data_IF_967661493262
#
_entry.id   IF_967661493262
#
_cell.length_a   1.000
_cell.length_b   1.000
_cell.length_c   1.000
_cell.angle_alpha   90.00
_cell.angle_beta   90.00
_cell.angle_gamma   90.00
#
_symmetry.space_group_name_H-M   'P 1'
#
loop_
_entity.id
_entity.type
_entity.pdbx_description
1 polymer ?
#
# COMPACT_ATOMS: atom_id res chain seq x y z
N UNK A 1 -34.11 -17.62 -19.32
CA UNK A 1 -34.67 -18.99 -18.69
C UNK A 1 -34.90 -18.24 -17.06
N UNK A 2 -36.04 -18.13 -16.36
CA UNK A 2 -35.99 -17.10 -15.57
C UNK A 2 -36.41 -18.54 -14.39
N UNK A 3 -35.03 -18.52 -13.35
CA UNK A 3 -35.48 -20.24 -12.45
C UNK A 3 -36.38 -19.06 -11.40
N UNK A 4 -37.31 -19.96 -11.17
CA UNK A 4 -38.12 -19.87 -10.11
C UNK A 4 -37.35 -20.33 -8.61
N UNK A 5 -37.27 -19.42 -7.57
CA UNK A 5 -37.46 -18.96 -6.46
C UNK A 5 -38.29 -20.44 -5.51
N UNK A 6 -37.79 -21.02 -5.25
CA UNK A 6 -38.41 -22.39 -4.21
C UNK A 6 -39.71 -21.68 -3.54
N UNK A 7 -41.28 -22.21 -3.85
CA UNK A 7 -41.76 -21.77 -2.84
C UNK A 7 -41.76 -21.95 -1.15
N UNK A 8 -42.56 -21.13 -0.70
CA UNK A 8 -43.29 -20.81 1.08
C UNK A 8 -43.23 -23.01 1.56
N UNK A 9 -43.99 -23.51 0.19
CA UNK A 9 -44.15 -24.99 0.75
C UNK A 9 -42.80 -26.08 1.03
N UNK A 10 -41.93 -25.68 0.07
CA UNK A 10 -40.69 -26.36 0.32
C UNK A 10 -40.03 -25.87 1.47
N UNK A 11 -39.67 -24.73 2.07
CA UNK A 11 -38.82 -24.56 2.97
C UNK A 11 -40.05 -25.26 4.22
N UNK A 12 -40.61 -25.28 4.32
CA UNK A 12 -41.60 -26.02 5.71
C UNK A 12 -41.52 -27.49 6.23
N UNK A 13 -41.40 -27.78 4.62
CA UNK A 13 -41.35 -29.12 4.67
C UNK A 13 -39.20 -29.85 4.89
N UNK A 14 -38.47 -28.73 5.34
CA UNK A 14 -36.78 -29.32 5.40
C UNK A 14 -36.88 -28.51 7.10
N UNK A 15 -38.22 -28.22 7.30
CA UNK A 15 -37.86 -28.16 8.82
C UNK A 15 -38.48 -28.97 10.17
N UNK A 16 -39.18 -29.80 9.37
CA UNK A 16 -39.59 -31.19 10.06
C UNK A 16 -38.99 -32.35 9.65
N UNK A 17 -38.07 -32.82 9.38
CA UNK A 17 -37.60 -33.79 8.66
C UNK A 17 -36.29 -34.08 9.66
N UNK A 18 -36.01 -33.19 11.25
CA UNK A 18 -34.90 -33.79 11.51
C UNK A 18 -34.90 -33.26 13.12
N UNK A 19 -36.45 -33.59 13.67
CA UNK A 19 -36.39 -33.28 15.29
C UNK A 19 -35.62 -34.61 16.13
N UNK A 20 -34.48 -35.31 15.43
CA UNK A 20 -33.71 -36.15 16.21
C UNK A 20 -33.14 -35.17 17.52
N UNK A 21 -33.81 -35.19 18.90
CA UNK A 21 -33.53 -34.95 19.57
C UNK A 21 -32.05 -35.04 19.90
N UNK A 22 -31.64 -33.77 19.60
CA UNK A 22 -30.02 -33.77 20.32
C UNK A 22 -29.81 -34.27 21.61
N UNK A 23 -29.25 -35.36 21.45
CA UNK A 23 -28.94 -35.59 23.07
C UNK A 23 -27.76 -35.03 24.00
N UNK A 24 -28.26 -34.26 24.99
CA UNK A 24 -27.53 -32.99 25.52
C UNK A 24 -26.17 -34.15 25.36
N UNK A 25 -25.03 -32.97 24.75
CA UNK A 25 -23.46 -33.19 25.27
C UNK A 25 -23.40 -34.10 26.59
N UNK A 26 -23.41 -35.42 26.86
CA UNK A 26 -23.22 -36.14 28.10
C UNK A 26 -21.88 -35.37 28.72
N UNK A 27 -21.67 -34.36 29.93
CA UNK A 27 -20.67 -33.71 30.28
C UNK A 27 -21.06 -32.11 29.81
N UNK A 28 -21.70 -31.29 31.00
CA UNK A 28 -21.72 -30.11 30.61
C UNK A 28 -20.28 -30.31 32.01
N UNK A 29 -19.11 -29.99 31.66
CA UNK A 29 -18.06 -29.99 32.03
C UNK A 29 -18.38 -28.69 32.84
N UNK A 30 -18.43 -28.70 34.00
CA UNK A 30 -17.98 -27.52 34.99
C UNK A 30 -16.97 -26.44 34.29
N UNK A 31 -17.17 -25.36 34.13
CA UNK A 31 -16.08 -24.35 33.47
C UNK A 31 -14.86 -24.35 34.40
N UNK A 32 -13.30 -24.76 33.92
CA UNK A 32 -12.11 -24.88 34.85
C UNK A 32 -11.77 -23.21 34.63
N UNK A 33 -11.67 -23.29 35.56
CA UNK A 33 -11.32 -21.16 36.22
C UNK A 33 -9.53 -21.18 36.22
N UNK A 34 -9.05 -22.98 36.18
CA UNK A 34 -7.69 -22.74 36.47
C UNK A 34 -6.51 -21.54 35.37
N UNK A 35 -7.64 -21.39 34.39
CA UNK A 35 -6.26 -20.29 33.25
C UNK A 35 -6.47 -18.97 33.47
N UNK A 36 -7.25 -18.55 34.73
CA UNK A 36 -7.53 -17.24 35.22
C UNK A 36 -6.00 -16.95 35.97
N UNK A 37 -5.25 -18.22 36.40
CA UNK A 37 -4.40 -18.04 37.40
C UNK A 37 -3.12 -17.99 35.83
N UNK A 38 -3.14 -18.39 34.81
CA UNK A 38 -2.52 -19.05 33.75
C UNK A 38 -1.40 -17.57 33.29
N UNK A 39 -2.11 -16.45 33.41
CA UNK A 39 -1.31 -14.97 32.67
C UNK A 39 -0.62 -14.41 33.90
N UNK A 40 0.69 -13.94 34.04
CA UNK A 40 1.20 -13.18 34.31
C UNK A 40 0.65 -11.61 34.75
N UNK A 41 0.06 -11.49 33.62
CA UNK A 41 -0.54 -10.02 32.66
C UNK A 41 -1.85 -9.27 33.54
N UNK A 42 -2.02 -10.04 34.46
CA UNK A 42 -3.66 -9.46 35.34
C UNK A 42 -3.17 -8.56 36.07
N UNK A 43 -3.64 -7.24 36.18
CA UNK A 43 -3.98 -6.43 36.92
C UNK A 43 -3.24 -5.04 35.95
N UNK A 44 -2.21 -5.44 34.55
CA UNK A 44 -1.54 -4.61 33.95
C UNK A 44 -2.72 -3.90 33.21
N UNK A 45 -2.76 -2.31 33.49
CA UNK A 45 -4.15 -1.44 33.20
C UNK A 45 -2.99 -0.54 32.11
N UNK A 46 -3.73 -0.32 31.25
CA UNK A 46 -3.71 0.97 30.33
C UNK A 46 -4.40 1.90 30.50
N UNK A 47 -4.01 3.44 30.20
CA UNK A 47 -5.06 4.90 30.84
C UNK A 47 -4.38 5.37 29.19
N UNK A 48 -5.79 5.65 28.83
CA UNK A 48 -6.03 6.49 27.77
C UNK A 48 -5.57 8.37 28.35
N UNK A 49 -4.71 8.38 27.15
CA UNK A 49 -4.12 9.97 26.95
C UNK A 49 -5.22 10.81 26.46
N UNK A 50 -4.58 11.93 26.45
CA UNK A 50 -5.57 13.27 25.87
C UNK A 50 -6.15 13.28 24.90
N UNK A 51 -5.23 12.04 24.03
CA UNK A 51 -5.63 11.57 22.28
C UNK A 51 -6.75 10.07 22.37
N UNK A 52 -7.34 9.96 23.38
CA UNK A 52 -7.65 8.54 23.89
C UNK A 52 -6.56 7.16 24.07
N UNK A 53 -7.09 5.85 24.07
CA UNK A 53 -6.36 4.96 24.30
C UNK A 53 -5.58 4.78 22.69
N UNK A 54 -4.27 4.84 22.30
CA UNK A 54 -3.57 4.62 20.89
C UNK A 54 -3.09 3.26 20.97
N UNK A 55 -3.03 2.61 19.64
CA UNK A 55 -1.77 1.34 19.58
C UNK A 55 -0.87 1.49 20.20
N UNK A 56 -0.15 2.50 20.26
CA UNK A 56 1.36 2.65 21.01
C UNK A 56 1.35 2.48 22.17
N UNK A 57 -0.07 2.63 23.25
CA UNK A 57 -0.34 2.65 23.90
C UNK A 57 -0.80 1.67 25.46
N UNK A 58 -0.47 0.49 23.95
CA UNK A 58 -0.99 -1.22 24.44
C UNK A 58 0.30 -1.90 24.63
N UNK A 59 1.36 -1.31 24.11
CA UNK A 59 2.93 -2.19 24.15
C UNK A 59 3.32 -2.09 25.96
N UNK A 60 2.78 -3.00 26.80
CA UNK A 60 2.41 -3.23 28.14
C UNK A 60 2.72 -4.47 28.48
N UNK A 61 3.08 -4.79 29.62
CA UNK A 61 3.35 -5.80 29.92
C UNK A 61 4.51 -6.57 28.98
N UNK A 62 4.31 -8.31 28.85
CA UNK A 62 5.24 -8.81 27.65
C UNK A 62 4.96 -8.20 26.38
N UNK A 63 4.49 -7.36 25.86
CA UNK A 63 4.47 -6.35 24.46
C UNK A 63 5.52 -5.41 25.66
N UNK A 64 5.55 -4.60 26.36
CA UNK A 64 5.98 -3.36 26.73
C UNK A 64 7.28 -3.14 26.26
N UNK A 65 8.52 -4.36 25.28
CA UNK A 65 9.45 -4.31 24.37
C UNK A 65 9.20 -4.99 23.59
N UNK A 66 9.36 -4.40 22.46
CA UNK A 66 9.21 -5.40 21.45
C UNK A 66 10.28 -6.08 20.66
N UNK A 67 10.93 -7.48 20.84
CA UNK A 67 12.18 -7.62 20.74
C UNK A 67 12.76 -7.92 19.24
N UNK A 68 14.10 -7.72 18.79
CA UNK A 68 14.57 -8.12 18.15
C UNK A 68 14.35 -8.74 17.16
N UNK A 69 14.24 -10.05 17.59
CA UNK A 69 13.68 -11.63 17.02
C UNK A 69 12.58 -12.34 17.61
N UNK A 70 11.35 -12.30 17.07
CA UNK A 70 10.53 -13.38 17.28
C UNK A 70 11.06 -14.65 16.67
N UNK A 71 10.56 -15.66 17.48
CA UNK A 71 10.42 -17.44 17.24
C UNK A 71 9.34 -17.29 16.79
N UNK A 72 8.33 -16.87 16.90
CA UNK A 72 6.79 -17.22 16.46
C UNK A 72 6.83 -17.27 15.00
N UNK A 73 6.20 -18.10 14.33
CA UNK A 73 5.94 -18.53 12.49
C UNK A 73 4.64 -17.53 12.67
N UNK A 74 4.97 -17.39 11.78
CA UNK A 74 3.66 -17.01 10.59
C UNK A 74 2.53 -17.54 10.32
N UNK A 75 1.42 -16.81 10.52
CA UNK A 75 0.00 -18.05 9.60
C UNK A 75 -0.32 -19.03 10.75
N UNK A 76 -0.06 -18.72 12.18
CA UNK A 76 -0.86 -18.68 13.05
C UNK A 76 -1.15 -18.48 14.09
N UNK A 77 -2.32 -18.09 15.02
CA UNK A 77 -2.55 -17.11 15.75
C UNK A 77 -1.49 -17.56 17.00
N UNK A 78 -1.31 -16.39 17.96
CA UNK A 78 -0.40 -16.43 19.04
C UNK A 78 -1.14 -17.18 19.75
N UNK A 79 0.02 -18.25 20.26
CA UNK A 79 -0.24 -19.24 21.12
C UNK A 79 -0.85 -20.51 20.90
N UNK A 80 -0.96 -20.33 19.52
CA UNK A 80 -1.33 -22.05 18.61
C UNK A 80 -0.31 -22.54 18.42
N UNK A 81 -0.68 -24.15 18.93
CA UNK A 81 0.10 -25.18 18.64
C UNK A 81 0.28 -25.80 17.32
N UNK A 82 2.05 -25.83 16.84
CA UNK A 82 2.51 -26.36 15.62
C UNK A 82 2.32 -27.64 15.42
N UNK A 83 1.21 -27.64 14.62
CA UNK A 83 1.10 -29.53 14.22
C UNK A 83 1.96 -30.33 13.48
N UNK A 84 2.66 -31.24 13.67
CA UNK A 84 3.53 -32.10 13.65
C UNK A 84 3.19 -32.35 12.09
N UNK A 85 4.33 -32.30 11.40
CA UNK A 85 4.20 -32.59 9.67
C UNK A 85 3.84 -31.22 8.97
N UNK A 86 3.31 -30.64 9.53
CA UNK A 86 3.27 -29.27 8.67
C UNK A 86 4.39 -28.35 8.70
N UNK A 87 5.38 -28.30 6.84
CA UNK A 87 6.81 -27.77 7.26
C UNK A 87 6.42 -26.30 7.30
N UNK A 88 7.48 -25.13 8.20
CA UNK A 88 7.11 -24.02 7.98
C UNK A 88 6.92 -23.57 6.76
N UNK A 89 7.23 -22.02 6.79
CA UNK A 89 7.15 -21.39 5.70
C UNK A 89 8.86 -21.51 5.47
N UNK A 90 8.74 -21.65 3.88
CA UNK A 90 10.25 -21.36 2.96
C UNK A 90 10.51 -20.13 3.66
N UNK A 91 10.03 -19.03 3.77
CA UNK A 91 10.39 -17.41 4.33
C UNK A 91 9.60 -16.90 4.98
N UNK A 92 10.15 -16.58 6.24
CA UNK A 92 9.69 -15.59 7.57
C UNK A 92 10.08 -14.70 7.83
N UNK A 93 9.70 -13.38 7.74
CA UNK A 93 10.36 -12.20 8.73
C UNK A 93 10.22 -12.08 9.94
N UNK A 94 11.43 -12.06 10.63
CA UNK A 94 11.64 -13.00 12.37
C UNK A 94 12.14 -11.42 12.68
N UNK A 95 13.26 -10.99 12.21
CA UNK A 95 13.96 -9.59 12.60
C UNK A 95 13.04 -8.53 12.65
N UNK A 96 13.14 -7.59 13.77
CA UNK A 96 12.98 -6.28 13.76
C UNK A 96 13.04 -5.60 12.78
N UNK A 97 14.18 -5.48 12.62
CA UNK A 97 14.93 -4.54 11.02
C UNK A 97 14.27 -5.01 9.47
N UNK A 98 13.81 -6.03 9.32
CA UNK A 98 13.37 -6.89 8.17
C UNK A 98 11.69 -6.00 8.36
N UNK A 99 11.37 -5.35 8.95
CA UNK A 99 9.90 -4.94 8.71
C UNK A 99 9.58 -3.70 8.98
N UNK A 100 10.36 -3.40 10.58
CA UNK A 100 10.07 -2.34 11.92
C UNK A 100 10.17 -0.98 11.01
N UNK A 101 9.23 -0.01 11.39
CA UNK A 101 9.22 1.43 11.38
C UNK A 101 8.58 1.87 12.51
N UNK A 102 9.08 3.26 13.29
CA UNK A 102 9.24 3.51 14.54
C UNK A 102 7.73 3.82 14.46
N UNK A 103 7.42 4.92 13.63
CA UNK A 103 5.62 5.45 12.87
C UNK A 103 5.21 4.44 12.91
N UNK A 104 5.18 3.13 12.97
CA UNK A 104 3.75 2.25 12.59
C UNK A 104 2.24 2.50 13.15
N UNK A 105 2.77 2.49 14.33
CA UNK A 105 1.53 2.85 15.24
C UNK A 105 0.59 4.34 15.31
N UNK A 106 1.69 5.43 14.78
CA UNK A 106 1.27 7.09 14.97
C UNK A 106 0.49 6.63 13.66
N UNK A 107 1.00 6.54 12.31
CA UNK A 107 0.50 6.37 11.37
C UNK A 107 -1.10 5.59 11.56
N UNK A 108 -0.82 4.16 11.94
CA UNK A 108 -2.39 3.74 11.87
C UNK A 108 -3.13 4.43 12.32
N UNK A 109 -3.04 5.38 13.53
CA UNK A 109 -4.34 5.89 14.48
C UNK A 109 -4.73 7.20 13.10
N UNK A 110 -3.41 7.94 12.65
CA UNK A 110 -3.78 8.54 11.60
C UNK A 110 -4.75 8.06 10.14
N UNK A 111 -4.53 6.90 10.13
CA UNK A 111 -4.80 6.20 8.90
C UNK A 111 -6.33 6.03 9.15
N UNK A 112 -6.90 5.43 10.01
CA UNK A 112 -8.33 5.49 10.75
C UNK A 112 -8.98 6.47 10.90
N UNK A 113 -8.42 7.75 11.46
CA UNK A 113 -9.04 8.90 11.46
C UNK A 113 -9.57 10.00 10.07
N UNK A 114 -8.35 9.74 9.37
CA UNK A 114 -8.60 10.26 7.82
C UNK A 114 -9.15 9.33 6.49
N UNK A 115 -9.53 8.44 6.88
CA UNK A 115 -10.53 7.82 6.17
C UNK A 115 -11.74 9.04 5.25
N UNK A 116 -11.74 8.48 4.02
CA UNK A 116 -13.07 9.24 3.12
C UNK A 116 -13.88 8.21 2.28
N UNK A 117 -14.96 8.63 1.82
CA UNK A 117 -15.73 7.39 1.08
C UNK A 117 -15.78 7.91 -0.28
N UNK A 118 -15.46 7.35 -1.27
CA UNK A 118 -15.59 7.35 -2.65
C UNK A 118 -16.89 7.76 -3.36
N UNK A 119 -17.56 6.78 -2.66
CA UNK A 119 -19.32 7.09 -3.08
C UNK A 119 -20.00 8.13 -3.15
N UNK A 120 -20.32 9.01 -2.11
CA UNK A 120 -20.50 10.10 -1.42
C UNK A 120 -19.83 11.73 -0.60
N UNK A 121 -18.65 11.74 -0.87
CA UNK A 121 -17.40 12.75 -0.49
C UNK A 121 -16.73 13.46 -1.67
N UNK A 122 -16.61 12.30 -2.74
CA UNK A 122 -16.04 13.04 -3.88
C UNK A 122 -17.22 13.60 -4.60
N UNK A 123 -17.25 15.01 -5.10
CA UNK A 123 -18.18 15.56 -5.50
C UNK A 123 -18.79 15.80 -7.07
N UNK A 124 -18.79 14.41 -6.76
CA UNK A 124 -18.85 13.69 -8.64
C UNK A 124 -19.54 14.72 -9.30
N UNK A 125 -20.71 15.40 -8.72
CA UNK A 125 -21.76 16.48 -9.63
C UNK A 125 -20.82 17.69 -10.32
N UNK A 126 -19.23 18.06 -9.49
CA UNK A 126 -18.29 18.75 -10.82
C UNK A 126 -17.96 18.47 -11.85
N UNK A 127 -18.22 17.12 -12.10
CA UNK A 127 -17.48 16.84 -13.67
C UNK A 127 -18.12 17.26 -14.88
N UNK A 128 -16.93 18.22 -15.60
CA UNK A 128 -17.24 18.57 -16.66
C UNK A 128 -17.11 17.60 -17.56
N UNK A 129 -17.82 18.31 -19.00
CA UNK A 129 -17.44 17.55 -20.30
C UNK A 129 -15.62 18.55 -20.52
N UNK A 130 -14.57 17.24 -20.94
CA UNK A 130 -13.45 18.06 -21.28
C UNK A 130 -13.29 17.63 -23.17
N UNK A 131 -12.25 18.65 -23.33
CA UNK A 131 -11.91 17.75 -24.61
C UNK A 131 -11.68 16.50 -25.20
N UNK A 132 -11.90 15.54 -26.15
CA UNK A 132 -11.63 13.99 -26.05
C UNK A 132 -9.80 14.02 -25.96
N UNK A 133 -9.75 14.22 -26.27
CA UNK A 133 -8.18 14.37 -26.17
C UNK A 133 -7.28 14.41 -24.54
N UNK A 134 -8.12 14.86 -23.94
CA UNK A 134 -7.82 15.45 -22.57
C UNK A 134 -8.35 14.50 -21.66
N UNK A 135 -10.03 14.10 -21.82
CA UNK A 135 -10.55 13.16 -21.01
C UNK A 135 -9.79 11.96 -21.50
N UNK A 136 -9.39 11.45 -22.45
CA UNK A 136 -8.66 10.00 -22.78
C UNK A 136 -6.96 10.03 -22.11
N UNK A 137 -6.35 10.88 -21.84
CA UNK A 137 -5.02 11.23 -20.87
C UNK A 137 -5.67 10.56 -19.61
N UNK A 138 -6.68 11.87 -19.39
CA UNK A 138 -7.15 11.55 -17.83
C UNK A 138 -7.25 9.92 -17.38
N UNK A 139 -8.13 9.49 -18.36
CA UNK A 139 -8.59 7.81 -17.82
C UNK A 139 -7.23 7.19 -18.43
N UNK A 140 -6.49 7.59 -19.00
CA UNK A 140 -4.94 6.84 -18.87
C UNK A 140 -4.23 6.69 -17.77
N UNK A 141 -4.69 8.01 -17.45
CA UNK A 141 -3.56 8.22 -16.34
C UNK A 141 -4.12 7.24 -14.66
N UNK A 142 -5.71 7.34 -14.63
CA UNK A 142 -6.42 7.21 -13.81
C UNK A 142 -6.10 5.52 -14.11
N UNK A 143 -5.86 5.01 -14.89
CA UNK A 143 -6.01 3.21 -15.35
C UNK A 143 -4.22 2.87 -14.77
N UNK A 144 -3.51 3.68 -15.32
CA UNK A 144 -1.77 3.36 -14.72
C UNK A 144 -1.62 3.57 -13.46
N UNK A 145 -2.76 4.47 -12.78
CA UNK A 145 -1.98 4.68 -10.88
C UNK A 145 -3.04 3.50 -10.57
N UNK A 146 -4.13 3.23 -10.53
CA UNK A 146 -4.76 1.95 -10.45
C UNK A 146 -4.03 0.72 -10.56
N UNK A 147 -3.27 0.67 -11.66
CA UNK A 147 -2.44 -0.65 -11.86
C UNK A 147 -1.58 -0.41 -10.62
N UNK A 148 -0.93 0.32 -10.62
CA UNK A 148 0.21 1.22 -9.48
C UNK A 148 -0.80 0.82 -7.84
N UNK A 149 -1.71 1.25 -7.42
CA UNK A 149 -2.65 1.00 -6.69
C UNK A 149 -2.52 -0.45 -6.55
N UNK A 150 -3.26 -1.60 -7.46
CA UNK A 150 -3.11 -2.71 -7.34
C UNK A 150 -2.09 -3.58 -7.07
N UNK A 151 -0.42 -3.17 -7.51
CA UNK A 151 0.69 -3.85 -7.10
C UNK A 151 0.87 -3.61 -5.66
N UNK A 152 0.81 -2.41 -5.52
CA UNK A 152 0.82 -2.33 -4.01
C UNK A 152 0.23 -2.93 -3.00
N UNK A 153 -1.07 -3.14 -3.17
CA UNK A 153 -2.05 -4.15 -2.68
C UNK A 153 -1.37 -5.74 -2.46
N UNK A 154 -1.52 -5.65 -3.65
CA UNK A 154 -0.52 -7.57 -3.90
C UNK A 154 0.66 -7.75 -3.08
N UNK A 155 1.85 -6.65 -3.38
CA UNK A 155 2.86 -7.07 -2.49
C UNK A 155 2.95 -6.76 -1.11
N UNK A 156 1.67 -6.04 -0.67
CA UNK A 156 1.64 -5.83 1.05
C UNK A 156 1.11 -7.32 1.38
N UNK A 157 0.10 -7.81 0.68
CA UNK A 157 -0.76 -9.01 1.00
C UNK A 157 0.41 -10.23 1.22
N UNK A 158 0.94 -10.50 -0.27
CA UNK A 158 2.49 -11.63 -0.01
C UNK A 158 3.39 -11.33 1.09
N UNK A 159 3.88 -10.56 1.32
CA UNK A 159 4.89 -9.68 2.51
C UNK A 159 3.98 -10.16 4.14
N UNK A 160 3.00 -9.19 4.23
CA UNK A 160 2.24 -9.59 5.31
C UNK A 160 1.93 -10.21 6.07
N UNK A 161 1.84 -11.40 5.25
CA UNK A 161 1.75 -13.12 5.30
C UNK A 161 2.92 -13.86 5.79
N UNK A 162 3.96 -13.09 5.42
CA UNK A 162 4.89 -13.77 5.77
C UNK A 162 5.72 -12.75 7.02
N UNK A 163 5.39 -12.01 7.44
CA UNK A 163 5.85 -11.10 8.60
C UNK A 163 5.46 -11.60 10.19
N UNK A 164 6.18 -11.25 11.39
CA UNK A 164 5.92 -12.40 12.51
C UNK A 164 4.76 -12.10 13.07
N UNK A 165 3.95 -12.84 13.98
CA UNK A 165 2.82 -12.31 14.31
C UNK A 165 3.20 -11.19 15.45
N UNK A 166 3.98 -11.22 16.24
CA UNK A 166 4.58 -10.34 17.04
C UNK A 166 4.80 -8.77 16.84
N UNK A 167 4.90 -8.41 15.43
CA UNK A 167 5.14 -7.04 14.83
C UNK A 167 3.54 -6.24 14.51
N UNK A 168 2.55 -6.19 15.61
CA UNK A 168 1.30 -6.08 15.52
C UNK A 168 1.14 -4.61 14.73
N UNK A 169 2.16 -3.46 15.13
CA UNK A 169 1.96 -2.34 14.61
C UNK A 169 2.09 -1.89 13.34
N UNK A 170 2.91 -2.67 12.87
CA UNK A 170 3.42 -3.14 11.33
C UNK A 170 2.41 -3.67 10.34
N UNK A 171 2.22 -4.84 11.22
CA UNK A 171 0.75 -5.44 10.34
C UNK A 171 -0.56 -4.77 10.31
N UNK A 172 -1.23 -3.88 11.37
CA UNK A 172 -2.02 -3.21 10.98
C UNK A 172 -2.31 -1.70 10.75
N UNK A 173 -0.54 -1.33 10.63
CA UNK A 173 -1.17 -0.20 9.44
C UNK A 173 -0.65 -0.71 8.21
N UNK A 174 -0.13 -1.96 7.62
CA UNK A 174 -0.25 -2.09 6.17
C UNK A 174 -1.57 -3.05 5.85
N UNK A 175 -2.40 -3.12 6.94
CA UNK A 175 -3.94 -3.41 6.87
C UNK A 175 -4.52 -1.99 6.38
N UNK A 176 -4.22 -0.99 6.71
CA UNK A 176 -4.49 0.48 6.54
C UNK A 176 -4.16 1.03 4.99
N UNK A 177 -3.24 0.85 4.63
CA UNK A 177 -2.39 0.91 3.43
C UNK A 177 -3.32 -0.16 2.40
N UNK A 178 -3.57 -1.23 2.51
CA UNK A 178 -3.79 -2.28 1.29
C UNK A 178 -5.56 -1.93 1.19
N UNK A 179 -6.33 -1.30 2.54
CA UNK A 179 -7.49 -0.99 2.35
C UNK A 179 -7.75 0.37 1.46
N UNK A 180 -6.42 1.43 1.84
CA UNK A 180 -6.44 2.95 0.91
C UNK A 180 -6.41 2.21 -0.66
N UNK A 181 -5.10 1.46 -0.94
CA UNK A 181 -5.16 1.10 -2.33
C UNK A 181 -6.11 0.55 -2.69
N UNK A 182 -7.43 -0.17 -2.47
CA UNK A 182 -8.24 -0.54 -2.55
C UNK A 182 -9.17 0.40 -2.85
N UNK A 183 -9.59 1.66 -2.39
CA UNK A 183 -10.38 2.55 -2.28
C UNK A 183 -9.72 3.33 -3.61
N UNK A 184 -7.79 3.41 -3.74
CA UNK A 184 -7.52 4.11 -4.77
C UNK A 184 -7.87 3.55 -6.00
N UNK A 185 -7.85 2.18 -6.05
CA UNK A 185 -8.62 1.56 -7.43
C UNK A 185 -9.75 1.91 -7.79
N UNK A 186 -10.96 1.97 -6.65
CA UNK A 186 -12.16 1.92 -7.00
C UNK A 186 -12.21 3.42 -7.12
N UNK A 187 -11.79 4.41 -6.85
CA UNK A 187 -12.28 5.78 -7.26
C UNK A 187 -11.14 6.24 -8.43
N UNK A 188 -10.37 5.71 -8.87
CA UNK A 188 -9.67 6.09 -10.45
C UNK A 188 -10.56 5.35 -11.57
N UNK A 189 -11.55 3.94 -11.20
CA UNK A 189 -12.06 3.10 -12.05
C UNK A 189 -13.43 4.12 -11.87
N UNK A 190 -13.66 4.81 -11.25
CA UNK A 190 -14.71 5.72 -10.89
C UNK A 190 -14.56 6.84 -12.15
N UNK A 191 -13.82 7.59 -11.46
CA UNK A 191 -13.30 8.97 -12.56
C UNK A 191 -13.17 8.62 -13.79
N UNK A 192 -12.41 7.76 -14.36
CA UNK A 192 -12.42 7.23 -15.73
C UNK A 192 -13.59 6.57 -16.63
N UNK A 193 -14.57 6.04 -15.83
CA UNK A 193 -16.22 5.67 -16.40
C UNK A 193 -16.77 6.69 -16.28
N UNK A 194 -16.80 7.76 -15.27
CA UNK A 194 -18.14 8.31 -15.17
C UNK A 194 -18.13 9.70 -15.93
N UNK A 195 -17.08 9.99 -16.53
CA UNK A 195 -17.09 10.84 -17.80
C UNK A 195 -17.06 10.65 -19.02
N UNK A 196 -17.56 9.59 -18.99
CA UNK A 196 -17.94 8.95 -20.84
C UNK A 196 -16.62 8.52 -21.73
N UNK A 197 -15.87 8.45 -20.87
CA UNK A 197 -14.00 8.46 -21.51
C UNK A 197 -13.63 6.30 -21.35
N UNK A 198 -14.04 6.18 -20.08
CA UNK A 198 -13.98 4.79 -20.21
C UNK A 198 -12.28 4.22 -19.79
N UNK A 199 -11.69 3.14 -19.63
CA UNK A 199 -10.08 2.95 -19.14
C UNK A 199 -9.36 2.55 -20.12
N UNK A 200 -8.06 2.87 -20.09
CA UNK A 200 -7.01 3.16 -20.59
C UNK A 200 -6.52 1.56 -21.03
N UNK A 201 -5.50 1.99 -21.28
CA UNK A 201 -4.81 0.59 -21.97
C UNK A 201 -4.03 0.20 -20.40
N UNK A 202 -3.75 -0.87 -20.28
CA UNK A 202 -2.77 -1.31 -19.29
C UNK A 202 -1.19 -1.39 -20.09
N UNK A 203 -0.39 -0.46 -19.07
CA UNK A 203 0.75 -0.13 -19.21
C UNK A 203 1.39 -1.65 -19.33
N UNK A 204 3.00 -1.99 -19.98
CA UNK A 204 3.73 -3.45 -19.57
C UNK A 204 4.33 -2.94 -18.20
N UNK A 205 3.93 -2.03 -17.11
CA UNK A 205 4.05 -2.37 -15.54
C UNK A 205 5.65 -2.74 -15.40
N UNK A 206 6.52 -2.48 -15.97
CA UNK A 206 8.10 -3.08 -15.89
C UNK A 206 8.14 -2.76 -14.31
N UNK A 207 8.06 -1.40 -13.90
CA UNK A 207 8.72 -1.05 -12.11
C UNK A 207 7.68 -2.43 -11.15
N UNK A 208 6.47 -2.13 -11.87
CA UNK A 208 5.08 -3.00 -11.25
C UNK A 208 5.22 -4.49 -11.30
N UNK A 209 6.04 -5.22 -12.00
CA UNK A 209 6.59 -6.55 -12.37
C UNK A 209 7.69 -6.60 -11.54
N UNK A 210 8.41 -5.66 -11.65
CA UNK A 210 9.80 -5.82 -10.56
C UNK A 210 9.34 -5.99 -9.13
N UNK A 211 8.43 -4.53 -9.11
CA UNK A 211 7.55 -5.28 -7.26
C UNK A 211 7.43 -6.24 -6.96
N UNK A 212 6.33 -6.88 -7.95
CA UNK A 212 5.50 -8.26 -7.68
C UNK A 212 6.50 -9.38 -7.50
N UNK A 213 7.74 -9.03 -8.31
CA UNK A 213 8.64 -10.22 -8.32
C UNK A 213 9.75 -10.34 -7.37
N UNK A 214 9.73 -9.30 -6.88
CA UNK A 214 10.80 -9.10 -5.28
C UNK A 214 10.66 -10.31 -4.27
N UNK A 215 12.00 -10.90 -3.89
CA UNK A 215 11.80 -12.28 -3.49
C UNK A 215 12.79 -12.23 -2.03
N UNK A 216 13.59 -11.25 -1.88
CA UNK A 216 14.33 -10.93 -1.14
C UNK A 216 14.10 -10.59 0.19
N UNK A 217 13.10 -10.10 0.56
CA UNK A 217 12.40 -9.75 1.63
C UNK A 217 11.44 -8.40 1.50
N UNK A 218 10.98 -8.33 2.60
CA UNK A 218 9.98 -7.07 2.70
C UNK A 218 11.10 -5.45 2.32
N UNK A 219 11.89 -5.70 3.08
CA UNK A 219 13.07 -4.63 2.68
C UNK A 219 13.60 -4.19 1.24
N UNK A 220 13.82 -5.11 0.22
CA UNK A 220 13.85 -5.37 -1.35
C UNK A 220 12.44 -4.61 -2.01
N UNK A 221 11.03 -5.14 -1.71
CA UNK A 221 10.31 -4.55 -1.77
C UNK A 221 10.23 -2.76 -1.89
N UNK A 222 10.23 -2.74 -0.27
CA UNK A 222 9.84 -1.22 0.12
C UNK A 222 11.26 -0.36 -0.93
N UNK A 223 12.10 -1.06 -1.22
CA UNK A 223 13.18 -0.24 -1.92
C UNK A 223 12.63 -0.03 -3.34
N UNK A 224 11.95 -0.73 -3.94
CA UNK A 224 11.41 -0.33 -5.32
C UNK A 224 9.94 -0.23 -4.85
N UNK A 225 9.05 -0.25 -4.25
CA UNK A 225 7.61 0.10 -4.00
C UNK A 225 7.90 1.87 -3.38
N UNK A 226 8.08 1.81 -2.43
CA UNK A 226 8.18 3.09 -1.73
C UNK A 226 9.63 4.42 -2.34
N UNK A 227 10.91 3.74 -2.14
CA UNK A 227 11.43 4.92 -2.26
C UNK A 227 12.20 5.09 -3.52
N UNK A 228 11.24 4.41 -4.60
CA UNK A 228 11.47 4.57 -5.82
C UNK A 228 9.97 4.82 -6.97
N UNK A 229 9.28 3.75 -6.80
CA UNK A 229 7.97 3.93 -7.14
C UNK A 229 7.05 5.17 -6.64
N UNK A 230 7.11 5.22 -5.27
CA UNK A 230 6.26 5.83 -4.80
C UNK A 230 6.55 7.02 -5.03
N UNK A 231 7.96 7.64 -4.43
CA UNK A 231 8.60 9.07 -5.09
C UNK A 231 7.91 9.48 -6.65
N UNK A 232 8.36 8.41 -7.62
CA UNK A 232 7.62 8.68 -8.66
C UNK A 232 5.83 9.34 -8.55
N UNK A 233 5.28 8.36 -8.63
CA UNK A 233 3.59 8.57 -7.92
C UNK A 233 3.96 9.78 -7.45
N UNK A 234 4.19 10.58 -6.11
CA UNK A 234 4.13 11.36 -5.53
C UNK A 234 4.15 12.89 -6.75
N UNK A 235 4.84 12.61 -7.68
CA UNK A 235 5.37 13.70 -8.24
C UNK A 235 4.04 13.84 -9.37
N UNK A 236 3.58 12.45 -10.19
CA UNK A 236 2.38 12.30 -10.90
C UNK A 236 1.30 12.93 -10.15
N UNK A 237 0.83 12.73 -8.58
CA UNK A 237 -0.20 13.05 -8.50
C UNK A 237 -0.29 14.38 -8.07
N UNK A 238 0.42 15.44 -7.43
CA UNK A 238 1.25 16.49 -7.31
C UNK A 238 0.86 17.27 -8.61
N UNK A 239 1.57 16.73 -9.62
CA UNK A 239 1.04 17.46 -10.86
C UNK A 239 -0.23 16.91 -11.36
N UNK A 240 -0.89 16.09 -11.21
CA UNK A 240 -2.55 15.71 -11.56
C UNK A 240 -3.36 16.94 -10.37
N UNK A 241 -3.06 16.98 -9.31
CA UNK A 241 -3.83 18.30 -8.72
C UNK A 241 -3.83 19.81 -8.91
N UNK A 242 -2.32 19.69 -9.42
CA UNK A 242 -2.40 21.15 -9.89
C UNK A 242 -2.68 21.65 -11.03
N UNK A 243 -3.01 20.36 -11.98
CA UNK A 243 -3.91 20.87 -13.35
C UNK A 243 -5.00 19.85 -13.22
N UNK A 244 -6.09 19.46 -12.34
CA UNK A 244 -7.18 18.96 -12.21
C UNK A 244 -8.21 20.43 -12.60
N UNK A 245 -9.31 19.79 -13.68
CA UNK A 245 -10.18 20.70 -14.24
C UNK A 245 -11.46 20.68 -13.38
N UNK A 246 -12.04 19.67 -12.39
CA UNK A 246 -12.92 20.06 -11.64
C UNK A 246 -12.67 19.74 -10.05
N UNK A 247 -13.56 20.02 -9.27
CA UNK A 247 -13.81 19.34 -7.50
C UNK A 247 -13.56 18.30 -7.06
N UNK A 248 -13.52 17.59 -8.76
CA UNK A 248 -13.95 15.71 -7.59
C UNK A 248 -12.23 14.86 -8.68
N UNK A 249 -11.88 15.77 -9.15
CA UNK A 249 -10.36 15.49 -9.37
C UNK A 249 -9.71 16.08 -8.49
N UNK A 250 -9.89 17.65 -7.88
CA UNK A 250 -8.97 18.14 -6.71
C UNK A 250 -9.01 17.44 -5.63
N UNK A 251 -10.33 16.66 -5.06
CA UNK A 251 -10.65 16.07 -3.97
C UNK A 251 -9.82 14.50 -4.33
N UNK A 252 -9.84 13.93 -5.16
CA UNK A 252 -9.59 12.29 -5.11
C UNK A 252 -8.03 12.87 -5.32
N UNK A 253 -7.22 13.66 -6.09
CA UNK A 253 -5.52 13.75 -5.96
C UNK A 253 -5.16 13.99 -4.69
N UNK A 254 -5.59 15.24 -3.93
CA UNK A 254 -5.58 15.69 -2.42
C UNK A 254 -5.74 14.66 -1.79
N UNK A 255 -6.84 13.68 -1.71
CA UNK A 255 -6.96 12.60 -0.82
C UNK A 255 -6.13 11.52 -1.01
N UNK A 256 -5.39 11.33 -1.97
CA UNK A 256 -4.52 10.05 -2.26
C UNK A 256 -3.43 10.30 -2.35
N UNK A 257 -3.02 12.18 -2.28
CA UNK A 257 -1.51 12.49 -1.88
C UNK A 257 -1.33 11.73 -0.23
N UNK A 258 -2.71 12.77 0.45
CA UNK A 258 -2.56 12.32 1.99
C UNK A 258 -2.67 11.09 2.40
N UNK A 259 -3.31 9.82 1.57
CA UNK A 259 -2.81 8.57 2.29
C UNK A 259 -1.31 8.05 1.66
N UNK A 260 -0.99 8.60 0.36
CA UNK A 260 0.21 8.04 -0.05
C UNK A 260 1.29 8.61 0.55
N UNK A 261 1.41 9.63 1.52
CA UNK A 261 2.51 10.61 2.62
C UNK A 261 2.22 9.48 3.68
N UNK A 262 1.56 8.76 4.13
CA UNK A 262 1.28 8.02 4.98
C UNK A 262 1.93 6.81 4.54
N UNK A 263 1.89 5.68 3.73
CA UNK A 263 3.04 5.09 2.76
C UNK A 263 4.10 5.26 2.90
N UNK A 264 4.56 6.42 2.00
CA UNK A 264 5.70 6.58 2.16
C UNK A 264 6.44 6.84 3.50
N UNK A 265 5.85 7.73 5.03
CA UNK A 265 6.49 7.86 5.87
C UNK A 265 6.75 6.59 6.47
N UNK A 266 5.94 5.54 6.33
CA UNK A 266 6.06 4.06 6.81
C UNK A 266 7.43 3.85 6.21
N UNK A 267 7.43 3.46 4.77
CA UNK A 267 8.86 2.75 4.10
C UNK A 267 9.99 3.46 3.84
N UNK A 268 9.77 4.96 4.27
CA UNK A 268 11.04 5.41 4.46
C UNK A 268 11.38 5.28 5.60
N UNK A 269 11.04 5.16 6.70
CA UNK A 269 11.11 5.11 8.50
C UNK A 269 11.63 3.20 8.70
N UNK A 270 10.73 2.35 7.79
CA UNK A 270 11.36 1.31 7.55
C UNK A 270 13.12 0.90 6.87
N UNK A 271 13.65 1.52 5.86
CA UNK A 271 14.48 1.65 5.58
C UNK A 271 15.35 2.29 5.95
N UNK A 272 15.61 3.62 6.85
CA UNK A 272 16.33 3.86 7.77
C UNK A 272 16.66 3.08 8.86
N UNK A 273 15.39 2.42 9.53
CA UNK A 273 15.29 1.81 10.31
C UNK A 273 16.46 0.21 10.09
N UNK A 274 16.06 0.02 8.78
CA UNK A 274 16.44 -1.27 8.64
C UNK A 274 18.58 -0.85 8.01
N UNK A 275 18.59 0.06 7.45
CA UNK A 275 19.66 0.31 7.25
C UNK A 275 20.86 0.83 8.40
N UNK A 276 20.51 1.52 9.72
CA UNK A 276 20.71 1.57 11.13
C UNK A 276 20.94 0.80 11.59
N UNK A 277 20.30 -0.71 12.01
CA UNK A 277 20.32 -1.63 12.59
C UNK A 277 20.66 -3.18 12.35
N UNK A 278 20.55 -2.98 10.70
CA UNK A 278 21.38 -4.35 10.18
C UNK A 278 22.61 -3.87 9.18
N UNK A 279 23.67 -4.57 9.76
CA UNK A 279 24.65 -4.44 9.11
C UNK A 279 24.78 -4.73 7.68
N UNK A 280 25.51 -4.11 6.63
CA UNK A 280 25.10 -4.28 5.31
C UNK A 280 24.51 -3.91 4.74
N UNK A 281 23.19 -3.26 4.94
CA UNK A 281 21.76 -3.19 4.19
C UNK A 281 22.01 -2.11 3.34
N UNK A 282 22.66 -1.04 3.87
CA UNK A 282 22.72 -0.06 2.86
C UNK A 282 23.66 -0.10 1.42
N UNK A 283 24.61 -1.65 1.50
CA UNK A 283 25.50 -2.12 0.36
C UNK A 283 24.11 -2.94 -0.16
N UNK A 284 23.57 -3.67 -0.01
CA UNK A 284 21.95 -4.33 -0.33
C UNK A 284 21.30 -3.51 -1.10
N UNK A 285 20.78 -1.80 -0.19
CA UNK A 285 19.89 -1.34 -1.33
C UNK A 285 20.35 -0.89 -2.32
N UNK A 286 21.90 -0.18 -2.37
CA UNK A 286 22.46 0.34 -3.07
C UNK A 286 22.73 -0.68 -4.78
N UNK A 287 22.60 -2.03 -4.68
CA UNK A 287 22.55 -3.12 -5.27
C UNK A 287 21.39 -2.69 -6.28
N UNK A 288 19.89 -3.00 -4.76
CA UNK A 288 18.61 -3.06 -5.22
C UNK A 288 18.44 -1.55 -6.54
N UNK A 289 18.60 -0.58 -5.62
CA UNK A 289 18.66 0.67 -6.32
C UNK A 289 19.14 0.83 -7.78
N UNK A 290 20.24 0.18 -8.33
CA UNK A 290 21.33 0.00 -9.50
C UNK A 290 20.44 -0.76 -10.34
N UNK A 291 19.66 -2.09 -9.99
CA UNK A 291 18.80 -2.95 -10.67
C UNK A 291 16.99 -1.79 -10.94
N UNK A 292 16.59 -1.06 -10.23
CA UNK A 292 15.57 -0.73 -10.13
C UNK A 292 15.67 0.38 -11.05
N UNK A 293 16.47 1.20 -11.07
CA UNK A 293 16.74 2.30 -11.80
C UNK A 293 16.77 2.10 -13.46
N UNK A 294 17.04 0.91 -13.58
CA UNK A 294 17.44 0.50 -14.79
C UNK A 294 16.09 0.24 -15.45
N UNK A 295 15.52 -0.14 -14.49
CA UNK A 295 13.46 -0.60 -14.87
C UNK A 295 12.98 0.74 -14.45
N UNK A 296 13.05 1.63 -14.03
CA UNK A 296 12.42 2.79 -14.08
C UNK A 296 13.45 4.03 -15.34
N UNK A 297 14.47 3.65 -16.22
CA UNK A 297 14.70 4.14 -17.04
C UNK A 297 14.12 3.76 -17.95
N UNK A 298 13.52 2.60 -18.21
CA UNK A 298 13.03 2.08 -19.51
C UNK A 298 11.36 2.28 -19.46
N UNK A 299 11.10 2.34 -17.96
CA UNK A 299 9.54 2.46 -17.99
C UNK A 299 9.34 4.16 -18.33
N UNK A 300 10.31 5.02 -18.09
CA UNK A 300 10.36 6.67 -18.36
C UNK A 300 10.32 6.60 -20.05
N UNK A 301 11.53 5.87 -20.63
CA UNK A 301 10.76 5.64 -22.13
C UNK A 301 9.75 5.10 -22.79
N UNK A 302 8.70 4.65 -22.03
CA UNK A 302 7.93 4.11 -22.51
C UNK A 302 6.62 5.52 -22.40
N UNK A 303 5.62 5.89 -23.71
CA UNK A 303 5.60 7.16 -24.27
C UNK A 303 3.91 7.45 -23.87
N UNK A 304 3.35 5.80 -22.77
CA UNK A 304 1.70 6.24 -22.82
C UNK A 304 1.73 7.17 -21.43
N UNK A 305 1.86 6.86 -20.25
CA UNK A 305 2.18 7.92 -19.10
C UNK A 305 2.73 9.39 -19.41
N UNK A 306 4.12 9.51 -20.46
CA UNK A 306 4.63 10.47 -20.49
C UNK A 306 3.85 11.74 -21.66
N UNK A 307 2.99 11.14 -22.80
CA UNK A 307 2.28 11.56 -23.44
C UNK A 307 1.02 11.78 -23.02
N UNK A 308 0.16 10.78 -22.21
CA UNK A 308 -0.75 11.56 -21.54
C UNK A 308 -0.64 12.59 -20.30
N UNK A 309 0.22 12.55 -19.16
CA UNK A 309 0.61 13.85 -18.47
C UNK A 309 1.12 14.71 -19.35
N UNK A 310 1.25 14.93 -20.20
CA UNK A 310 2.03 16.23 -21.58
C UNK A 310 0.68 16.54 -21.97
N UNK A 311 -0.27 15.67 -22.26
CA UNK A 311 -1.60 16.25 -22.93
C UNK A 311 -2.41 16.67 -21.72
N UNK A 312 -2.51 16.26 -20.74
CA UNK A 312 -3.41 17.22 -19.61
C UNK A 312 -2.47 18.41 -19.25
N UNK A 313 -1.21 18.43 -18.95
CA UNK A 313 -0.45 19.49 -18.58
C UNK A 313 -0.86 20.31 -19.36
N UNK A 314 -0.61 20.40 -20.83
CA UNK A 314 -0.83 20.98 -22.19
C UNK A 314 -2.20 21.51 -22.28
N UNK A 315 -3.54 20.75 -21.80
CA UNK A 315 -4.95 21.62 -21.89
C UNK A 315 -5.30 20.69 -23.44
N UNK A 316 -4.51 19.64 -24.05
CA UNK A 316 -4.70 19.12 -25.17
C UNK A 316 -3.59 18.51 -26.24
N UNK A 317 -3.85 17.98 -27.09
CA UNK A 317 -2.41 17.37 -28.01
C UNK A 317 -1.38 18.37 -28.46
N UNK A 318 -1.83 19.64 -28.85
CA UNK A 318 -1.35 20.44 -29.16
C UNK A 318 -0.17 21.47 -28.46
N UNK A 319 -0.88 21.61 -27.25
CA UNK A 319 -0.50 22.16 -26.26
C UNK A 319 0.82 21.36 -25.35
N UNK A 320 0.49 19.59 -25.46
CA UNK A 320 1.37 18.50 -25.07
C UNK A 320 2.41 18.58 -25.42
N UNK A 321 2.18 18.82 -26.86
CA UNK A 321 3.78 18.54 -27.96
C UNK A 321 4.82 19.58 -27.44
N UNK A 322 4.46 20.35 -26.59
CA UNK A 322 5.12 21.97 -26.30
C UNK A 322 4.95 21.94 -24.74
N UNK A 323 4.92 22.65 -24.00
CA UNK A 323 4.31 23.26 -22.93
C UNK A 323 4.05 21.98 -21.76
N UNK A 324 3.14 20.95 -22.45
CA UNK A 324 3.07 19.60 -21.32
C UNK A 324 4.43 18.84 -21.53
N UNK A 325 4.82 18.79 -22.61
CA UNK A 325 5.91 18.11 -22.35
C UNK A 325 7.11 18.77 -21.54
N UNK A 326 7.21 19.71 -21.49
CA UNK A 326 7.99 20.73 -20.78
C UNK A 326 7.96 20.70 -19.43
N UNK A 327 6.92 20.42 -18.80
CA UNK A 327 6.19 20.58 -17.45
C UNK A 327 6.31 18.98 -17.40
N UNK A 328 6.10 17.82 -17.79
CA UNK A 328 6.47 17.11 -18.11
C UNK A 328 8.24 16.12 -17.21
N UNK A 329 8.83 16.89 -18.33
CA UNK A 329 9.85 16.30 -18.16
C UNK A 329 10.85 17.42 -16.61
N UNK A 330 9.90 18.62 -16.13
CA UNK A 330 10.14 19.15 -14.83
C UNK A 330 9.79 18.57 -13.87
N UNK A 331 8.80 17.46 -13.61
CA UNK A 331 8.18 16.69 -13.04
C UNK A 331 9.09 15.79 -13.09
N UNK A 332 9.54 14.82 -13.93
CA UNK A 332 10.55 13.90 -13.75
C UNK A 332 11.67 14.32 -13.09
N UNK A 333 12.69 15.23 -13.29
CA UNK A 333 13.34 15.94 -12.81
C UNK A 333 13.25 16.43 -11.48
N UNK A 334 12.05 16.57 -10.73
CA UNK A 334 11.77 17.13 -9.46
C UNK A 334 11.82 15.21 -8.36
N UNK A 335 11.23 14.70 -9.69
CA UNK A 335 11.14 12.84 -8.84
C UNK A 335 12.49 12.80 -8.69
N UNK A 336 13.15 12.91 -9.84
CA UNK A 336 14.89 12.45 -9.41
C UNK A 336 15.89 13.26 -8.28
N UNK A 337 15.28 14.53 -8.00
CA UNK A 337 16.12 15.34 -7.10
C UNK A 337 15.74 15.08 -5.66
N UNK A 338 14.28 14.70 -5.67
CA UNK A 338 13.68 13.95 -4.46
C UNK A 338 14.63 12.50 -4.16
N UNK A 339 14.27 11.65 -5.18
CA UNK A 339 14.94 10.42 -5.21
C UNK A 339 16.25 10.45 -4.76
N UNK A 340 16.90 11.10 -5.15
CA UNK A 340 18.33 11.31 -4.88
C UNK A 340 18.62 12.01 -3.04
N UNK A 341 17.72 12.74 -2.88
CA UNK A 341 17.88 13.43 -1.30
C UNK A 341 17.30 12.19 -0.33
N UNK A 342 16.27 11.62 -0.82
CA UNK A 342 15.95 10.33 -0.12
C UNK A 342 17.54 9.27 0.31
N UNK A 343 18.08 9.16 -0.78
CA UNK A 343 19.52 8.00 -1.34
C UNK A 343 20.21 8.56 -0.08
N UNK A 344 20.77 10.05 -0.15
CA UNK A 344 21.35 10.56 0.33
C UNK A 344 21.31 10.10 2.82
N UNK A 345 20.05 10.64 2.32
CA UNK A 345 19.15 10.83 3.27
C UNK A 345 19.52 9.37 4.32
N UNK A 346 19.43 8.09 3.42
CA UNK A 346 19.76 6.95 4.11
C UNK A 346 21.32 6.69 4.11
N UNK A 347 21.83 7.65 3.54
CA UNK A 347 23.69 7.00 3.59
C UNK A 347 23.62 6.04 2.55
N UNK A 348 23.21 6.61 1.51
CA UNK A 348 23.39 6.29 0.04
C UNK A 348 23.83 7.25 -0.75
N UNK A 349 24.95 7.38 -1.17
CA UNK A 349 25.09 7.92 -2.77
C UNK A 349 25.09 7.51 -3.93
N UNK A 350 23.89 7.81 -4.63
CA UNK A 350 24.03 8.06 -6.19
C UNK A 350 24.16 8.79 -7.24
N UNK A 351 24.68 10.10 -6.73
CA UNK A 351 24.72 10.77 -7.98
C UNK A 351 25.86 10.86 -8.84
N UNK A 352 26.99 9.93 -8.44
CA UNK A 352 27.92 9.78 -9.55
C UNK A 352 27.59 8.10 -10.22
N UNK A 353 26.86 7.13 -9.44
CA UNK A 353 26.14 6.17 -10.09
C UNK A 353 24.66 6.05 -10.30
N UNK A 354 24.14 7.24 -10.55
CA UNK A 354 22.67 6.94 -11.13
C UNK A 354 22.98 6.73 -12.57
N UNK A 355 21.47 5.46 -12.73
CA UNK A 355 21.66 5.27 -14.64
C UNK A 355 21.65 6.09 -15.35
N UNK A 356 22.49 6.32 -16.54
CA UNK A 356 22.62 7.22 -17.36
C UNK A 356 21.51 7.81 -17.74
N UNK A 357 20.80 7.13 -18.10
CA UNK A 357 19.68 8.11 -19.17
C UNK A 357 18.50 8.82 -17.64
N UNK A 358 18.66 7.73 -16.61
CA UNK A 358 18.27 8.85 -15.51
C UNK A 358 18.90 10.34 -15.08
N UNK A 359 19.69 10.07 -15.11
CA UNK A 359 20.84 11.06 -14.87
C UNK A 359 20.85 12.29 -16.16
N UNK A 360 19.74 11.84 -17.58
CA UNK A 360 19.74 12.84 -18.58
C UNK A 360 19.20 13.80 -18.04
N UNK A 361 17.64 13.42 -17.57
CA UNK A 361 16.62 14.11 -17.13
C UNK A 361 17.19 15.22 -16.05
N UNK A 362 18.58 15.34 -15.16
CA UNK A 362 19.50 16.02 -14.44
C UNK A 362 20.21 17.30 -14.90
N UNK A 363 20.19 16.72 -16.17
CA UNK A 363 21.66 17.65 -17.26
C UNK A 363 20.76 18.62 -17.97
N UNK A 364 19.28 18.86 -18.12
CA UNK A 364 18.19 19.53 -19.21
C UNK A 364 17.93 20.36 -18.37
#
# INVERSE_FOLDING_TARGET
>A
MSEKLPTEAAVTAAGEADSKTIEPVHGVHKPKYDWMGLTNEWGVRVKPGIHGLRLGDLNVGIYGEIPEFWEDQTRRPRGALSRPGIPPLPYSLRYKHEMWADCAADLYEEAIQRRWIPATEVPWDSLEVLPDDVERAVCQICTELSQCANTELEIIAYWQDRMSYGYFEVKQFLATVTFDCARHMEVLRKRALSNGGGLGIESRGRVNRMILESSGGWTEAVVYLYLMRGTYITRLLTGLLSSAHNDAESFIYSHMLEDHARHLTYGYDHLKYAATHRKGSTAIMRTLLTIGEGHMADELKDGVVRSAMAIIFGGGIEGGRTRGMKRYLLLVREFLEDYLALCRWLGIDREETLHPMLKSYLED
#
